data_IF_769285644992
#
_entry.id   IF_769285644992
#
_cell.length_a   1.000
_cell.length_b   1.000
_cell.length_c   1.000
_cell.angle_alpha   90.00
_cell.angle_beta   90.00
_cell.angle_gamma   90.00
#
_symmetry.space_group_name_H-M   'P 1'
#
loop_
_entity.id
_entity.type
_entity.pdbx_description
1 polymer ?
#
# COMPACT_ATOMS: atom_id res chain seq x y z
N UNK A 1 -6.94 -9.07 8.19
CA UNK A 1 -6.13 -8.05 7.94
C UNK A 1 -7.00 -6.98 7.76
N UNK A 2 -6.72 -5.87 8.34
CA UNK A 2 -7.43 -4.63 8.67
C UNK A 2 -6.59 -4.06 7.09
N UNK A 3 -8.11 -3.35 6.39
CA UNK A 3 -7.27 -2.23 5.73
C UNK A 3 -8.60 -1.18 5.94
N UNK A 4 -7.85 -0.05 5.29
CA UNK A 4 -8.51 1.37 5.07
C UNK A 4 -9.42 0.99 3.80
N UNK A 5 -10.78 1.35 3.25
CA UNK A 5 -11.33 0.22 2.31
C UNK A 5 -12.79 1.40 2.03
N UNK A 6 -12.53 1.91 0.69
CA UNK A 6 -13.92 2.67 0.22
C UNK A 6 -14.57 1.91 -1.10
N UNK A 7 -15.54 1.74 -1.15
CA UNK A 7 -16.72 0.82 -1.52
C UNK A 7 -17.07 1.78 -2.74
N UNK A 8 -17.42 3.18 -2.44
CA UNK A 8 -18.16 4.14 -3.79
C UNK A 8 -16.93 5.34 -3.86
N UNK A 9 -16.90 6.08 -4.54
CA UNK A 9 -16.41 7.45 -4.68
C UNK A 9 -17.23 8.62 -3.40
N UNK A 10 -16.83 8.93 -2.63
CA UNK A 10 -17.84 10.00 -1.84
C UNK A 10 -16.44 10.43 -1.20
N UNK A 11 -15.54 10.62 -0.99
CA UNK A 11 -14.52 11.61 -0.20
C UNK A 11 -14.01 10.47 0.83
N UNK A 12 -13.44 11.13 2.08
CA UNK A 12 -13.14 10.20 3.56
C UNK A 12 -14.11 9.83 3.99
N UNK A 13 -15.32 10.68 3.80
CA UNK A 13 -16.61 9.71 4.86
C UNK A 13 -16.50 8.81 4.01
N UNK A 14 -16.77 7.80 3.16
CA UNK A 14 -16.72 6.79 3.06
C UNK A 14 -16.01 5.80 3.26
N UNK A 15 -14.40 6.39 3.47
CA UNK A 15 -13.54 5.65 4.15
C UNK A 15 -13.75 4.58 5.25
N UNK A 16 -13.55 2.96 5.59
CA UNK A 16 -14.10 2.04 6.35
C UNK A 16 -12.56 1.42 6.95
N UNK A 17 -12.66 1.33 8.36
CA UNK A 17 -11.43 0.59 8.06
C UNK A 17 -12.30 -0.98 8.54
N UNK A 18 -12.15 -2.28 7.39
CA UNK A 18 -12.57 -3.47 7.98
C UNK A 18 -11.68 -4.38 7.80
N UNK A 19 -12.15 -5.48 8.36
CA UNK A 19 -11.71 -6.66 8.35
C UNK A 19 -11.76 -7.38 6.16
N UNK A 20 -10.23 -7.86 5.94
CA UNK A 20 -9.81 -8.17 4.54
C UNK A 20 -9.31 -9.40 4.70
N UNK A 21 -9.36 -10.64 3.23
CA UNK A 21 -8.19 -11.51 3.12
C UNK A 21 -7.22 -10.71 2.84
N UNK A 22 -5.83 -11.64 3.36
CA UNK A 22 -4.46 -11.26 2.94
C UNK A 22 -4.52 -11.73 1.06
N UNK A 23 -3.88 -10.62 0.68
CA UNK A 23 -3.99 -10.85 -0.75
C UNK A 23 -3.06 -11.95 -0.90
N UNK A 24 -2.96 -12.69 -2.05
CA UNK A 24 -2.36 -13.95 -2.38
C UNK A 24 -1.05 -13.49 -3.29
N UNK A 25 -0.17 -14.51 -3.35
CA UNK A 25 0.83 -13.98 -4.44
C UNK A 25 0.46 -14.20 -5.57
N UNK A 26 0.00 -13.55 -7.02
CA UNK A 26 -0.11 -14.31 -7.83
C UNK A 26 0.49 -14.06 -9.04
N UNK A 27 2.08 -13.57 -8.60
CA UNK A 27 2.78 -13.67 -9.43
C UNK A 27 4.70 -14.02 -9.26
N UNK A 28 5.31 -14.57 -9.89
CA UNK A 28 6.78 -14.75 -9.38
C UNK A 28 7.89 -13.39 -8.89
N UNK A 29 7.34 -12.55 -9.38
CA UNK A 29 8.14 -11.19 -9.36
C UNK A 29 7.38 -10.44 -7.74
N UNK A 30 5.93 -11.19 -7.14
CA UNK A 30 5.59 -10.23 -6.79
C UNK A 30 6.00 -10.42 -4.77
N UNK A 31 6.22 -10.07 -4.05
CA UNK A 31 6.49 -10.00 -2.36
C UNK A 31 5.32 -9.36 -1.95
N UNK A 32 5.02 -10.13 -0.58
CA UNK A 32 3.55 -10.50 0.74
C UNK A 32 4.71 -9.29 1.36
N UNK A 33 4.37 -7.85 1.73
CA UNK A 33 4.69 -6.95 2.74
C UNK A 33 4.08 -7.26 3.92
N UNK A 34 4.37 -7.30 5.00
CA UNK A 34 3.69 -6.71 6.46
C UNK A 34 4.17 -5.33 6.42
N UNK A 35 3.30 -4.17 6.46
CA UNK A 35 2.92 -2.83 6.45
C UNK A 35 3.33 -2.17 8.38
N UNK A 36 4.61 -1.75 8.24
CA UNK A 36 4.64 -1.32 9.54
C UNK A 36 3.76 0.59 9.25
N UNK A 37 4.34 1.04 8.80
CA UNK A 37 4.20 2.63 8.72
C UNK A 37 3.46 2.51 7.01
N UNK A 38 2.73 3.45 6.77
CA UNK A 38 2.32 4.55 5.63
C UNK A 38 1.97 5.80 5.65
N UNK A 39 2.53 7.25 4.65
CA UNK A 39 2.26 7.83 4.80
C UNK A 39 0.61 8.56 3.66
N UNK A 40 0.35 9.69 4.03
CA UNK A 40 -1.07 9.88 3.49
C UNK A 40 -0.95 11.07 2.63
N UNK A 41 -1.07 10.73 1.31
CA UNK A 41 -0.71 12.17 0.50
C UNK A 41 -1.84 12.68 -0.19
N UNK A 42 -1.67 13.63 -0.92
CA UNK A 42 -2.66 14.29 -1.20
C UNK A 42 -3.61 13.78 -2.36
N UNK A 43 -2.53 12.57 -3.04
CA UNK A 43 -3.59 12.00 -4.30
C UNK A 43 -4.01 10.42 -3.69
N UNK A 44 -4.31 10.26 -2.19
CA UNK A 44 -4.61 9.20 -1.68
C UNK A 44 -5.98 9.97 -1.16
N UNK A 45 -6.44 11.29 -1.38
CA UNK A 45 -7.48 11.81 -0.69
C UNK A 45 -8.50 12.12 -1.91
N UNK A 46 -7.74 12.27 -3.12
CA UNK A 46 -8.18 12.73 -4.18
C UNK A 46 -8.60 11.31 -5.15
N UNK A 47 -8.23 10.24 -4.61
CA UNK A 47 -8.67 9.22 -5.33
C UNK A 47 -10.28 8.54 -4.62
N UNK A 48 -9.81 8.85 -3.36
CA UNK A 48 -11.34 8.65 -2.59
C UNK A 48 -12.32 9.45 -3.09
N UNK A 49 -12.15 10.36 -3.56
CA UNK A 49 -13.48 11.37 -4.50
C UNK A 49 -13.23 11.16 -5.30
N UNK A 50 -12.88 10.55 -6.55
CA UNK A 50 -12.93 9.48 -7.71
C UNK A 50 -11.86 10.39 -8.77
N UNK A 51 -10.96 11.22 -8.60
CA UNK A 51 -9.93 11.62 -9.00
C UNK A 51 -9.27 10.87 -9.78
N UNK A 52 -9.32 10.81 -11.55
CA UNK A 52 -8.70 10.09 -12.24
C UNK A 52 -9.13 8.55 -12.15
N UNK A 53 -10.16 8.41 -11.78
CA UNK A 53 -11.33 6.86 -11.54
C UNK A 53 -11.05 6.25 -12.77
N UNK A 54 -11.19 7.00 -14.31
CA UNK A 54 -11.51 6.68 -15.66
C UNK A 54 -10.24 5.70 -16.12
N UNK A 55 -9.03 6.84 -15.97
CA UNK A 55 -7.80 6.32 -16.37
C UNK A 55 -7.42 5.69 -15.71
N UNK A 56 -7.32 5.20 -14.61
CA UNK A 56 -6.88 4.39 -13.25
C UNK A 56 -7.72 2.91 -13.47
N UNK A 57 -9.34 3.24 -14.15
CA UNK A 57 -9.80 2.17 -14.38
C UNK A 57 -9.61 1.61 -15.70
N UNK A 58 -8.49 2.40 -16.69
CA UNK A 58 -8.44 1.87 -18.19
C UNK A 58 -6.87 1.08 -17.79
N UNK A 59 -6.25 1.46 -16.88
CA UNK A 59 -5.42 0.70 -16.28
C UNK A 59 -5.34 -0.41 -15.64
N UNK A 60 -6.39 -0.46 -14.79
CA UNK A 60 -7.02 -1.84 -14.29
C UNK A 60 -7.04 -3.01 -15.24
N UNK A 61 -8.00 -2.60 -15.80
CA UNK A 61 -8.34 -3.33 -17.34
C UNK A 61 -7.78 -4.17 -18.15
N UNK A 62 -6.25 -3.38 -18.35
CA UNK A 62 -5.43 -3.70 -19.29
C UNK A 62 -4.57 -4.84 -17.98
N UNK A 63 -4.69 -5.32 -17.04
CA UNK A 63 -4.16 -6.18 -16.16
C UNK A 63 -5.35 -7.53 -15.99
N UNK A 64 -6.64 -7.34 -16.63
CA UNK A 64 -7.71 -8.17 -16.23
C UNK A 64 -8.48 -8.29 -14.90
N UNK A 65 -8.23 -6.60 -14.41
CA UNK A 65 -9.12 -6.27 -13.47
C UNK A 65 -10.48 -5.31 -13.57
N UNK A 66 -11.39 -6.31 -13.38
CA UNK A 66 -12.96 -5.50 -13.35
C UNK A 66 -13.16 -3.74 -12.92
N UNK A 67 -13.03 -3.95 -11.93
CA UNK A 67 -13.37 -2.74 -11.25
C UNK A 67 -12.97 -2.28 -9.80
N UNK A 68 -12.59 -1.34 -9.19
CA UNK A 68 -11.38 -1.22 -8.42
C UNK A 68 -11.89 -0.86 -7.04
N UNK A 69 -13.30 -1.59 -6.86
CA UNK A 69 -13.77 -1.44 -5.40
C UNK A 69 -14.18 -2.84 -5.00
N UNK A 70 -13.56 -3.10 -4.02
CA UNK A 70 -13.38 -2.36 -3.31
C UNK A 70 -12.03 -1.74 -2.92
N UNK A 71 -11.91 -0.29 -3.25
CA UNK A 71 -10.50 0.42 -3.10
C UNK A 71 -9.73 1.02 -1.91
N UNK A 72 -8.56 0.44 -1.67
CA UNK A 72 -7.72 0.69 -0.67
C UNK A 72 -6.90 1.90 -1.09
N UNK A 73 -6.40 2.62 -0.24
CA UNK A 73 -5.29 3.90 -1.11
C UNK A 73 -4.21 3.85 -0.31
N UNK A 74 -3.28 5.22 0.04
CA UNK A 74 -2.03 4.76 0.57
C UNK A 74 -0.86 4.34 -0.58
N UNK A 75 0.31 5.38 -1.02
CA UNK A 75 1.01 4.92 -2.03
C UNK A 75 2.21 4.46 -1.66
N UNK A 76 2.85 4.83 -0.51
CA UNK A 76 3.94 4.78 -0.09
C UNK A 76 4.32 3.93 1.20
N UNK A 77 5.14 3.12 1.33
CA UNK A 77 5.20 2.12 2.75
C UNK A 77 6.52 1.89 3.09
N UNK A 78 6.89 1.52 4.41
CA UNK A 78 7.86 0.81 5.24
C UNK A 78 7.10 -0.70 6.11
N UNK A 79 7.91 -1.32 5.50
CA UNK A 79 7.44 -2.43 6.09
C UNK A 79 8.45 -3.73 6.05
N UNK A 80 7.88 -5.28 5.76
CA UNK A 80 9.08 -6.15 6.05
C UNK A 80 8.49 -7.41 5.05
N UNK A 81 9.35 -8.15 4.40
CA UNK A 81 8.52 -8.80 3.26
C UNK A 81 8.23 -10.06 3.98
N UNK A 82 7.21 -10.70 4.29
CA UNK A 82 6.47 -12.27 4.62
C UNK A 82 6.78 -13.13 4.15
N UNK A 83 6.10 -12.70 2.18
CA UNK A 83 6.47 -14.26 1.20
C UNK A 83 7.32 -13.16 -0.17
N UNK A 84 7.98 -14.29 -0.54
CA UNK A 84 8.25 -13.68 -1.61
C UNK A 84 7.82 -14.49 -2.82
N UNK A 85 7.62 -14.40 -4.30
CA UNK A 85 7.48 -15.33 -5.55
C UNK A 85 8.63 -15.93 -5.37
N UNK A 86 8.81 -16.98 -6.58
CA UNK A 86 10.14 -17.44 -6.96
C UNK A 86 11.13 -17.41 -7.24
N UNK A 87 10.24 -15.48 -8.65
CA UNK A 87 10.92 -15.32 -9.05
C UNK A 87 11.44 -13.43 -9.00
N UNK A 88 11.35 -13.55 -7.18
CA UNK A 88 11.37 -12.11 -6.54
C UNK A 88 13.26 -12.49 -6.11
N UNK A 89 14.06 -11.08 -6.19
CA UNK A 89 15.30 -11.09 -5.15
C UNK A 89 14.85 -10.93 -3.96
N UNK A 90 14.20 -10.36 -3.39
CA UNK A 90 14.04 -10.05 -2.02
C UNK A 90 13.59 -11.35 -1.63
N UNK A 91 13.39 -11.32 -0.53
CA UNK A 91 13.29 -12.78 0.25
C UNK A 91 12.54 -12.17 1.87
N UNK A 92 11.90 -13.24 2.32
CA UNK A 92 10.91 -13.02 3.86
C UNK A 92 12.12 -13.04 4.77
N UNK A 93 11.87 -11.45 5.73
CA UNK A 93 12.83 -11.25 7.08
C UNK A 93 13.21 -9.74 6.42
N UNK A 94 13.12 -9.30 5.07
CA UNK A 94 13.91 -8.53 4.29
C UNK A 94 12.85 -6.99 4.39
N UNK A 95 13.70 -6.06 5.53
CA UNK A 95 12.59 -4.84 5.24
C UNK A 95 13.03 -3.90 4.06
N UNK A 96 11.62 -3.27 3.89
CA UNK A 96 12.07 -3.00 2.41
C UNK A 96 10.67 -1.77 2.89
N UNK A 97 10.82 -0.57 1.92
CA UNK A 97 10.01 0.24 1.63
C UNK A 97 10.13 0.60 -0.19
N UNK A 98 8.39 1.45 -0.32
CA UNK A 98 8.53 1.86 -1.64
C UNK A 98 7.04 2.48 -1.86
N UNK A 99 7.19 2.64 -3.26
CA UNK A 99 5.82 3.16 -3.82
C UNK A 99 5.25 2.47 -4.70
N UNK A 100 3.85 2.54 -4.88
CA UNK A 100 2.86 1.78 -5.35
C UNK A 100 2.13 2.61 -6.15
N UNK A 101 1.71 2.17 -7.21
CA UNK A 101 1.40 2.47 -8.26
C UNK A 101 -0.08 3.03 -8.28
N UNK A 102 -0.32 3.98 -8.67
CA UNK A 102 -2.20 4.60 -8.02
C UNK A 102 -3.28 3.50 -8.62
N UNK A 103 -3.21 2.53 -9.92
CA UNK A 103 -3.98 1.68 -9.93
C UNK A 103 -3.95 0.37 -9.90
N UNK A 104 -3.12 0.19 -8.58
CA UNK A 104 -2.91 -0.88 -8.05
C UNK A 104 -3.40 -0.81 -6.39
N UNK A 105 -3.85 -1.74 -5.90
CA UNK A 105 -3.82 -1.85 -3.99
C UNK A 105 -2.90 -1.17 -3.53
N UNK A 106 -3.90 -0.27 -2.82
CA UNK A 106 -3.11 0.02 -1.63
C UNK A 106 -2.14 0.18 -0.30
N UNK A 107 -1.73 0.90 0.40
CA UNK A 107 -1.07 0.50 1.37
C UNK A 107 -1.58 1.12 2.83
N UNK A 108 -2.54 1.45 2.72
CA UNK A 108 -3.23 1.61 4.24
C UNK A 108 -4.36 0.41 4.24
N UNK A 109 -3.22 -0.53 4.41
CA UNK A 109 -3.64 -1.92 4.82
C UNK A 109 -2.47 -2.88 5.97
N UNK A 110 -2.85 -3.37 6.54
CA UNK A 110 -1.57 -4.57 7.28
C UNK A 110 -0.91 -4.95 6.27
N UNK A 111 -1.30 -5.57 5.25
CA UNK A 111 -0.44 -6.44 4.26
C UNK A 111 -1.03 -6.10 2.68
N UNK A 112 0.25 -5.93 2.02
CA UNK A 112 -0.14 -5.35 0.65
C UNK A 112 1.12 -6.42 -0.13
N UNK A 113 0.63 -6.78 -1.65
CA UNK A 113 1.50 -6.99 -2.66
C UNK A 113 1.86 -6.31 -3.49
N UNK A 114 3.13 -6.07 -3.96
CA UNK A 114 4.15 -5.34 -4.43
C UNK A 114 5.10 -6.03 -5.57
N UNK A 115 5.31 -5.68 -6.84
CA UNK A 115 6.53 -6.22 -7.35
C UNK A 115 8.13 -6.03 -6.72
N UNK A 116 8.57 -6.75 -6.86
CA UNK A 116 10.04 -6.42 -6.18
C UNK A 116 10.83 -5.12 -6.30
N UNK A 117 10.76 -5.09 -7.70
CA UNK A 117 11.41 -3.82 -8.71
C UNK A 117 10.64 -2.71 -8.32
N UNK A 118 9.50 -2.57 -7.29
CA UNK A 118 8.81 -1.54 -6.67
C UNK A 118 9.53 -0.81 -5.51
N UNK A 119 10.24 -1.72 -4.97
CA UNK A 119 10.66 -1.75 -3.36
C UNK A 119 12.45 -2.00 -3.29
N UNK A 120 12.72 -0.81 -2.47
CA UNK A 120 14.60 -0.85 -2.10
C UNK A 120 13.92 -1.57 -0.60
N UNK A 121 15.17 -2.24 -0.87
CA UNK A 121 15.54 -3.44 0.75
C UNK A 121 16.19 -2.04 1.29
N UNK A 122 15.43 -1.64 2.43
CA UNK A 122 16.29 -0.93 3.37
C UNK A 122 17.76 -1.73 4.05
N UNK A 123 18.31 -0.57 4.38
CA UNK A 123 19.22 -1.32 5.13
C UNK A 123 19.00 -1.51 6.93
N UNK A 124 19.92 -2.03 7.44
CA UNK A 124 19.88 -2.21 8.44
C UNK A 124 19.76 -0.86 9.74
N UNK A 125 18.33 -0.45 9.44
CA UNK A 125 17.87 0.33 10.45
C UNK A 125 18.29 0.45 11.71
N UNK A 126 19.10 1.28 12.65
CA UNK A 126 19.23 1.50 13.86
C UNK A 126 17.68 1.70 14.27
N UNK A 127 17.22 1.15 15.86
CA UNK A 127 16.34 1.64 15.85
C UNK A 127 16.59 3.49 15.80
N UNK A 128 15.72 4.42 15.45
CA UNK A 128 15.81 5.61 15.87
C UNK A 128 14.55 5.60 16.27
N UNK A 129 14.13 5.33 17.73
CA UNK A 129 13.23 6.50 18.58
C UNK A 129 13.04 7.24 18.35
N UNK A 130 12.10 8.29 17.09
CA UNK A 130 11.97 10.03 17.04
C UNK A 130 10.65 9.75 17.97
N UNK A 131 11.63 10.41 19.17
CA UNK A 131 10.81 10.83 20.32
C UNK A 131 10.27 12.36 19.68
N UNK A 132 8.89 12.46 18.99
CA UNK A 132 8.12 13.91 18.89
C UNK A 132 8.28 14.33 20.17
N UNK A 133 8.98 15.45 20.03
CA UNK A 133 8.64 16.86 20.21
C UNK A 133 8.71 17.87 19.57
N UNK A 134 7.37 18.06 19.24
CA UNK A 134 6.72 19.40 18.54
C UNK A 134 7.14 19.65 17.43
N UNK A 135 5.88 19.91 16.37
CA UNK A 135 5.20 20.09 15.48
C UNK A 135 6.41 20.50 14.30
N UNK A 136 5.24 19.75 13.06
CA UNK A 136 5.34 20.19 12.03
C UNK A 136 5.13 18.97 10.46
N UNK A 137 3.47 18.81 10.93
CA UNK A 137 2.75 18.27 9.72
C UNK A 137 3.63 17.11 8.64
N UNK A 138 3.62 15.78 9.53
CA UNK A 138 3.98 14.95 8.82
C UNK A 138 3.33 13.43 9.36
N UNK A 139 2.28 13.22 8.92
CA UNK A 139 0.72 12.39 8.98
C UNK A 139 1.56 10.91 8.48
N UNK A 140 2.81 10.31 9.21
CA UNK A 140 3.36 9.09 9.32
C UNK A 140 1.92 8.25 9.79
N UNK A 141 1.57 7.31 9.64
CA UNK A 141 0.58 6.69 10.42
C UNK A 141 1.34 5.36 10.55
N UNK A 142 1.70 5.63 11.84
CA UNK A 142 2.09 4.53 12.46
C UNK A 142 1.70 3.68 13.29
N UNK A 143 1.04 2.21 13.27
CA UNK A 143 0.26 1.16 14.10
C UNK A 143 0.62 0.98 15.20
#
# INVERSE_FOLDING_TARGET
>A
MRAWRSHCYGGLAELRLEEARVPPLCAPDHLLVRVHTSSINPLDVAMVGGYGARALNALRALRGADVEFPLVVGRDFCGEVVAAGAGSRLRAGRRVWGVVPPHWPGAHADYLVVKDNWVIAGHRFAHASINTTHETSRYVVTW
#
